data_IF_114683794332
#
_entry.id   IF_114683794332
#
_cell.length_a   1.000
_cell.length_b   1.000
_cell.length_c   1.000
_cell.angle_alpha   90.00
_cell.angle_beta   90.00
_cell.angle_gamma   90.00
#
_symmetry.space_group_name_H-M   'P 1'
#
loop_
_entity.id
_entity.type
_entity.pdbx_description
1 polymer ?
#
# COMPACT_ATOMS: atom_id res chain seq x y z
N UNK A 1 7.61 -17.61 8.24
CA UNK A 1 5.91 -16.71 8.20
C UNK A 1 6.17 -16.21 6.91
N UNK A 2 6.13 -15.36 5.24
CA UNK A 2 5.49 -14.96 4.87
C UNK A 2 5.92 -13.64 4.88
N UNK A 3 6.50 -12.81 4.27
CA UNK A 3 6.47 -11.36 4.54
C UNK A 3 5.85 -10.60 3.77
N UNK A 4 4.68 -10.41 4.42
CA UNK A 4 3.28 -9.60 3.83
C UNK A 4 3.23 -8.41 3.15
N UNK A 5 4.56 -7.68 3.39
CA UNK A 5 4.23 -6.50 3.06
C UNK A 5 4.87 -6.66 1.67
N UNK A 6 6.25 -7.59 1.41
CA UNK A 6 6.84 -7.75 0.16
C UNK A 6 5.84 -8.50 -0.82
N UNK A 7 5.09 -9.61 -0.23
CA UNK A 7 4.06 -10.26 -1.34
C UNK A 7 2.85 -8.86 -1.78
N UNK A 8 2.24 -8.13 -1.13
CA UNK A 8 1.72 -7.29 -1.08
C UNK A 8 1.95 -6.18 -1.88
N UNK A 9 3.21 -5.71 -2.09
CA UNK A 9 3.77 -4.87 -3.05
C UNK A 9 3.96 -5.40 -4.29
N UNK A 10 4.41 -6.35 -4.09
CA UNK A 10 4.93 -7.26 -5.86
C UNK A 10 3.45 -7.68 -6.31
N UNK A 11 2.15 -8.16 -5.62
CA UNK A 11 1.27 -8.04 -5.85
C UNK A 11 0.31 -6.57 -6.77
N UNK A 12 0.62 -5.75 -6.12
CA UNK A 12 -0.02 -4.42 -6.79
C UNK A 12 0.86 -3.67 -7.89
N UNK A 13 2.72 -3.90 -7.73
CA UNK A 13 3.37 -3.63 -8.76
C UNK A 13 2.51 -4.92 -10.02
N UNK A 14 2.68 -6.06 -10.09
CA UNK A 14 2.25 -6.75 -11.15
C UNK A 14 0.53 -6.84 -11.53
N UNK A 15 -0.32 -6.58 -10.52
CA UNK A 15 -1.18 -5.80 -11.69
C UNK A 15 -1.87 -4.38 -11.92
N UNK A 16 -1.11 -3.71 -11.58
CA UNK A 16 -1.20 -1.85 -12.08
C UNK A 16 -1.21 -1.90 -13.48
N UNK A 17 -2.44 -1.49 -13.36
CA UNK A 17 -2.90 -0.75 -15.08
C UNK A 17 -3.10 0.32 -15.14
N UNK A 18 -2.73 1.34 -14.49
CA UNK A 18 -3.05 2.77 -14.63
C UNK A 18 -1.45 3.13 -15.45
N UNK A 19 -2.09 4.13 -16.46
CA UNK A 19 -1.21 4.78 -17.40
C UNK A 19 -0.49 6.28 -16.93
N UNK A 20 -1.29 6.45 -15.54
CA UNK A 20 -0.69 7.89 -15.49
C UNK A 20 -1.33 7.95 -13.94
N UNK A 21 -0.23 7.54 -12.83
CA UNK A 21 0.87 7.16 -13.70
C UNK A 21 1.26 5.77 -13.60
N UNK A 22 1.95 5.12 -14.72
CA UNK A 22 2.55 4.04 -15.08
C UNK A 22 3.39 3.49 -13.88
N UNK A 23 3.13 1.96 -13.74
CA UNK A 23 3.74 1.32 -12.90
C UNK A 23 5.57 1.61 -12.96
N UNK A 24 5.81 1.92 -14.10
CA UNK A 24 7.71 1.93 -14.34
C UNK A 24 7.77 3.05 -13.72
N UNK A 25 6.72 4.44 -13.86
CA UNK A 25 6.71 5.86 -13.14
C UNK A 25 6.64 5.97 -11.57
N UNK A 26 6.68 4.78 -10.60
CA UNK A 26 6.50 5.44 -9.15
C UNK A 26 7.30 4.26 -8.77
N UNK A 27 7.87 4.58 -7.76
CA UNK A 27 8.87 4.25 -6.66
C UNK A 27 8.08 3.07 -6.08
N UNK A 28 8.47 1.76 -6.03
CA UNK A 28 7.90 0.71 -5.22
C UNK A 28 8.74 0.51 -4.21
N UNK A 29 8.63 1.18 -2.81
CA UNK A 29 9.33 0.62 -1.48
C UNK A 29 8.41 -0.17 -0.61
N UNK A 30 9.52 -1.17 -0.06
CA UNK A 30 9.12 -1.94 0.76
C UNK A 30 9.59 -1.65 2.06
N UNK A 31 9.36 -0.48 2.36
CA UNK A 31 9.54 0.56 3.71
C UNK A 31 9.34 1.47 3.48
N UNK A 32 8.67 2.32 4.73
CA UNK A 32 8.27 3.30 5.05
C UNK A 32 9.17 4.34 4.05
N UNK A 33 8.69 5.44 3.41
CA UNK A 33 9.83 6.47 3.22
C UNK A 33 8.85 7.81 3.92
N UNK A 34 9.92 8.28 4.35
CA UNK A 34 9.51 9.58 5.35
C UNK A 34 10.29 10.78 3.80
N UNK A 35 9.40 11.95 4.41
CA UNK A 35 9.27 13.12 3.38
C UNK A 35 10.74 13.97 2.88
N UNK A 36 11.66 13.66 4.18
CA UNK A 36 12.65 14.09 3.20
C UNK A 36 13.75 13.35 2.35
N UNK A 37 13.17 11.82 2.51
CA UNK A 37 13.83 10.88 1.24
C UNK A 37 13.21 11.12 0.41
N UNK A 38 11.91 11.03 -0.14
CA UNK A 38 11.21 11.31 -0.99
C UNK A 38 11.35 12.61 -1.89
N UNK A 39 11.70 13.82 -1.19
CA UNK A 39 12.60 14.88 -1.57
C UNK A 39 13.91 14.37 -3.02
N UNK A 40 14.56 13.64 -2.03
CA UNK A 40 15.78 12.89 -2.77
C UNK A 40 15.55 11.89 -4.10
N UNK A 41 14.19 11.33 -4.02
CA UNK A 41 13.65 10.29 -5.20
C UNK A 41 13.80 11.12 -6.59
N UNK A 42 13.97 10.79 -7.06
CA UNK A 42 13.86 11.33 -8.60
C UNK A 42 12.29 11.62 -9.10
N UNK A 43 11.63 9.73 -9.08
CA UNK A 43 10.34 9.98 -9.06
C UNK A 43 8.91 10.85 -8.45
N UNK A 44 8.35 11.42 -9.40
CA UNK A 44 7.03 11.99 -8.18
C UNK A 44 5.87 11.15 -7.78
N UNK A 45 6.09 9.57 -7.80
CA UNK A 45 4.96 8.81 -7.32
C UNK A 45 5.62 7.52 -6.18
N UNK A 46 5.37 7.25 -5.12
CA UNK A 46 5.99 6.79 -4.38
C UNK A 46 4.47 5.42 -3.88
N UNK A 47 4.51 4.29 -3.78
CA UNK A 47 4.03 2.89 -3.23
C UNK A 47 4.56 2.23 -2.60
N UNK A 48 4.11 2.64 -1.33
CA UNK A 48 5.18 1.77 -0.38
C UNK A 48 4.32 0.77 0.92
N UNK A 49 4.59 -0.22 0.54
CA UNK A 49 4.51 -1.17 1.37
C UNK A 49 5.04 -2.02 2.45
N UNK A 50 5.29 -2.09 4.05
CA UNK A 50 5.65 -2.12 4.66
C UNK A 50 4.84 -2.58 6.50
N UNK A 51 5.41 -3.47 7.17
CA UNK A 51 4.52 -3.67 7.91
C UNK A 51 4.97 -2.69 9.22
N UNK A 52 3.58 -2.37 10.01
CA UNK A 52 3.44 -1.48 11.20
C UNK A 52 4.21 -2.51 12.36
N UNK A 53 4.56 -0.99 13.45
CA UNK A 53 5.05 -1.96 14.80
C UNK A 53 4.39 -2.86 15.78
N UNK A 54 3.30 -3.87 14.76
CA UNK A 54 2.46 -4.91 15.74
C UNK A 54 2.99 -5.80 15.21
N UNK A 55 3.15 -6.72 16.24
CA UNK A 55 2.67 -8.62 15.68
C UNK A 55 1.60 -8.80 14.90
N UNK A 56 1.88 -9.89 14.35
CA UNK A 56 0.90 -10.83 13.86
C UNK A 56 -0.24 -11.62 14.68
N UNK A 57 -1.23 -10.91 13.99
CA UNK A 57 -2.67 -11.60 14.97
C UNK A 57 -2.55 -12.99 14.65
N UNK A 58 -2.75 -14.06 15.50
CA UNK A 58 -3.26 -15.92 15.21
C UNK A 58 -4.23 -15.99 15.92
N UNK A 59 -5.18 -16.29 15.21
CA UNK A 59 -7.24 -16.71 15.73
C UNK A 59 -6.96 -18.25 15.44
N UNK A 60 -7.54 -19.20 16.18
CA UNK A 60 -7.95 -20.45 15.99
C UNK A 60 -9.34 -20.03 15.90
N UNK A 61 -9.66 -20.72 14.47
CA UNK A 61 -10.94 -20.65 13.36
C UNK A 61 -11.93 -21.96 14.22
N UNK A 62 -11.12 -22.81 13.83
CA UNK A 62 -12.09 -24.06 14.04
C UNK A 62 -10.99 -25.15 14.95
N UNK A 63 -11.32 -26.02 15.37
CA UNK A 63 -10.49 -27.04 16.47
C UNK A 63 -9.08 -27.57 15.65
N UNK A 64 -8.07 -27.19 15.53
CA UNK A 64 -6.48 -27.36 14.67
C UNK A 64 -6.90 -26.37 13.12
N UNK A 65 -7.20 -25.57 13.27
CA UNK A 65 -7.13 -24.49 12.27
C UNK A 65 -6.34 -23.22 12.51
N UNK A 66 -5.59 -22.48 12.65
CA UNK A 66 -5.61 -21.32 13.17
C UNK A 66 -5.43 -20.34 11.66
N UNK A 67 -5.60 -18.91 12.00
CA UNK A 67 -5.42 -18.12 11.00
C UNK A 67 -4.17 -17.20 11.46
N UNK A 68 -3.71 -16.55 10.47
CA UNK A 68 -2.68 -15.54 10.72
C UNK A 68 -3.13 -14.25 10.51
N UNK A 69 -3.35 -12.98 10.74
CA UNK A 69 -3.76 -11.68 10.77
C UNK A 69 -2.41 -10.73 10.08
N UNK A 70 -2.67 -10.61 9.52
CA UNK A 70 -1.47 -9.54 9.68
C UNK A 70 -2.00 -7.97 8.82
N UNK A 71 -1.29 -6.84 9.36
CA UNK A 71 -1.71 -5.68 9.20
C UNK A 71 -0.34 -5.01 8.32
N UNK A 72 -0.87 -4.87 7.24
CA UNK A 72 0.30 -3.76 5.87
C UNK A 72 -0.02 -2.50 5.81
N UNK A 73 0.76 -1.58 6.27
CA UNK A 73 0.92 -0.37 5.43
C UNK A 73 0.87 -0.17 3.99
N UNK A 74 0.13 0.73 3.34
CA UNK A 74 0.31 1.00 1.84
C UNK A 74 0.03 2.40 1.74
N UNK A 75 1.43 3.06 1.68
CA UNK A 75 1.27 4.34 1.93
C UNK A 75 1.84 4.90 0.18
N UNK A 76 0.52 5.76 -0.16
CA UNK A 76 0.59 6.35 -1.90
C UNK A 76 1.32 7.97 -1.17
N UNK A 77 2.16 8.14 -1.78
CA UNK A 77 2.51 9.56 -1.76
C UNK A 77 3.27 10.44 -3.04
N UNK A 78 2.53 11.38 -3.18
CA UNK A 78 2.22 12.31 -4.60
C UNK A 78 3.40 13.55 -4.61
N UNK A 79 4.14 13.56 -5.25
CA UNK A 79 5.06 14.93 -5.20
C UNK A 79 4.38 16.26 -5.80
N UNK A 80 3.90 17.55 -5.13
CA UNK A 80 2.87 18.22 -5.82
C UNK A 80 3.50 19.06 -6.67
N UNK A 81 3.53 18.90 -8.33
CA UNK A 81 4.23 19.22 -8.87
C UNK A 81 3.76 20.91 -9.38
N UNK A 82 2.53 20.68 -10.01
CA UNK A 82 1.23 21.41 -11.00
C UNK A 82 0.70 22.82 -9.41
N UNK A 83 -0.63 21.75 -8.62
CA UNK A 83 -1.12 22.42 -7.30
C UNK A 83 -1.50 21.02 -6.48
N UNK A 84 -1.47 21.70 -5.47
CA UNK A 84 -2.01 20.40 -4.51
C UNK A 84 -3.43 19.37 -4.76
N UNK A 85 -4.21 20.53 -5.56
CA UNK A 85 -5.59 19.81 -5.83
C UNK A 85 -5.06 18.65 -7.10
N UNK A 86 -3.89 18.64 -8.09
CA UNK A 86 -4.05 18.12 -8.91
C UNK A 86 -3.38 16.53 -8.14
N UNK A 87 -2.08 16.83 -7.28
CA UNK A 87 -1.43 15.73 -6.14
C UNK A 87 -2.43 14.60 -5.81
N UNK A 88 -3.73 15.75 -5.26
CA UNK A 88 -5.10 14.48 -4.39
C UNK A 88 -5.74 14.14 -5.56
N UNK A 89 -5.69 14.56 -6.62
CA UNK A 89 -6.38 13.94 -7.87
C UNK A 89 -5.83 12.25 -8.32
N UNK A 90 -4.54 12.55 -8.50
CA UNK A 90 -3.38 11.45 -9.04
C UNK A 90 -3.75 10.70 -7.42
N UNK A 91 -2.95 11.17 -6.42
CA UNK A 91 -3.39 9.97 -5.45
C UNK A 91 -4.28 9.05 -5.08
N UNK A 92 -6.06 10.13 -5.12
CA UNK A 92 -7.12 9.70 -5.49
C UNK A 92 -7.58 8.18 -6.42
N UNK A 93 -6.53 8.51 -7.88
CA UNK A 93 -6.51 7.51 -8.60
C UNK A 93 -5.94 6.41 -8.21
N UNK A 94 -4.99 6.46 -7.79
CA UNK A 94 -3.75 5.66 -6.98
C UNK A 94 -4.85 4.41 -6.02
N UNK A 95 -5.21 5.08 -5.18
CA UNK A 95 -5.80 4.47 -4.10
C UNK A 95 -7.13 3.84 -5.25
N UNK A 96 -7.65 4.21 -5.60
CA UNK A 96 -8.84 3.19 -6.69
C UNK A 96 -8.18 2.46 -7.05
N UNK A 97 -7.08 2.44 -7.26
CA UNK A 97 -6.03 1.31 -8.41
C UNK A 97 -6.15 0.34 -7.23
N UNK A 98 -5.07 0.60 -6.49
CA UNK A 98 -5.33 -0.37 -5.11
C UNK A 98 -6.56 -1.26 -4.70
N UNK A 99 -7.79 -0.27 -4.45
CA UNK A 99 -8.69 -1.12 -4.03
C UNK A 99 -9.53 -2.36 -5.52
N UNK A 100 -9.24 -1.38 -6.52
CA UNK A 100 -9.50 -2.34 -7.75
C UNK A 100 -9.06 -3.84 -7.74
N UNK A 101 -7.00 -3.64 -7.49
CA UNK A 101 -6.80 -4.81 -7.45
C UNK A 101 -6.82 -5.41 -6.38
N UNK A 102 -7.34 -5.18 -4.96
CA UNK A 102 -7.36 -6.14 -4.04
C UNK A 102 -9.11 -7.16 -4.24
N UNK A 103 -9.47 -6.08 -4.45
CA UNK A 103 -10.89 -6.83 -4.70
C UNK A 103 -11.13 -7.82 -6.46
N UNK A 104 -9.93 -7.78 -7.23
CA UNK A 104 -10.19 -8.74 -8.28
C UNK A 104 -9.23 -9.70 -7.86
N UNK A 105 -8.74 -9.38 -6.48
CA UNK A 105 -7.33 -10.78 -6.64
C UNK A 105 -6.68 -10.60 -5.35
N UNK A 106 -6.68 -11.77 -4.94
CA UNK A 106 -5.66 -11.59 -3.01
C UNK A 106 -4.46 -12.08 -3.45
N UNK A 107 -3.30 -11.68 -2.75
CA UNK A 107 -1.82 -11.52 -3.00
C UNK A 107 -1.71 -13.22 -2.66
N UNK A 108 -0.70 -13.75 -3.86
CA UNK A 108 -0.30 -14.94 -3.08
C UNK A 108 0.15 -15.17 -2.18
N UNK A 109 -0.08 -16.18 -1.54
CA UNK A 109 -0.09 -17.29 -0.30
C UNK A 109 -1.38 -16.83 0.96
N UNK A 110 -2.07 -15.67 0.10
CA UNK A 110 -3.56 -14.94 1.18
C UNK A 110 -4.91 -15.55 0.46
N UNK A 111 -5.43 -15.66 1.71
CA UNK A 111 -7.10 -16.11 1.79
C UNK A 111 -7.55 -14.70 1.57
N UNK A 112 -7.56 -13.59 2.24
CA UNK A 112 -8.44 -12.47 2.47
C UNK A 112 -6.89 -11.43 2.28
N UNK A 113 -7.70 -10.30 1.95
CA UNK A 113 -6.88 -8.79 1.58
C UNK A 113 -7.70 -7.88 1.60
N UNK A 114 -8.12 -7.17 2.42
CA UNK A 114 -8.67 -5.61 2.13
C UNK A 114 -8.29 -4.68 2.93
N UNK A 115 -8.52 -3.33 2.60
CA UNK A 115 -8.59 -2.00 3.23
C UNK A 115 -9.34 -1.71 4.20
N UNK A 116 -8.86 -1.38 5.79
CA UNK A 116 -9.77 -1.19 6.84
C UNK A 116 -9.48 0.25 7.43
N UNK A 117 -8.50 0.60 7.30
CA UNK A 117 -8.31 1.81 7.25
C UNK A 117 -7.54 2.69 6.60
N UNK A 118 -8.47 4.49 6.23
CA UNK A 118 -7.48 5.44 5.41
C UNK A 118 -7.05 6.47 6.58
N UNK A 119 -5.97 7.09 6.59
CA UNK A 119 -5.29 8.34 6.90
C UNK A 119 -4.86 8.91 6.31
N UNK A 120 -5.25 10.14 5.50
CA UNK A 120 -5.55 11.40 4.72
C UNK A 120 -3.98 12.79 5.50
N UNK A 121 -2.78 12.84 5.06
CA UNK A 121 -1.80 13.96 5.08
C UNK A 121 -1.79 14.21 4.17
N UNK A 122 -1.49 16.20 4.25
CA UNK A 122 -0.99 16.90 3.29
C UNK A 122 -0.01 17.34 4.11
N UNK A 123 1.43 16.56 4.11
CA UNK A 123 2.78 16.65 4.87
C UNK A 123 3.53 17.81 4.54
N UNK A 124 3.64 18.38 3.51
CA UNK A 124 3.68 19.85 3.04
C UNK A 124 3.08 20.30 2.05
N UNK A 125 3.68 21.72 1.86
CA UNK A 125 3.45 22.17 0.42
C UNK A 125 3.73 21.40 -0.54
N UNK A 126 4.85 20.58 -0.81
CA UNK A 126 5.38 19.91 -1.86
C UNK A 126 4.77 18.64 -1.92
N UNK A 127 4.19 17.89 -0.57
CA UNK A 127 3.92 16.31 -1.05
C UNK A 127 2.48 16.24 -0.15
N UNK A 128 1.72 15.17 -0.76
CA UNK A 128 0.98 14.47 -0.31
C UNK A 128 1.15 13.04 -0.16
N UNK A 129 0.34 12.49 1.61
CA UNK A 129 0.70 11.09 1.30
C UNK A 129 -0.90 10.97 1.79
N UNK A 130 -1.26 9.32 1.57
CA UNK A 130 -2.51 8.65 1.89
C UNK A 130 -2.06 7.29 2.41
N UNK A 131 -2.40 6.93 3.29
CA UNK A 131 -1.73 5.81 4.29
C UNK A 131 -3.41 4.69 4.27
N UNK A 132 -3.25 3.70 3.60
CA UNK A 132 -4.31 2.63 3.71
C UNK A 132 -3.54 1.43 4.91
N UNK A 133 -4.36 1.01 5.41
CA UNK A 133 -3.88 -0.22 7.01
C UNK A 133 -4.96 -1.81 5.88
N UNK A 134 -4.12 -2.54 5.19
CA UNK A 134 -4.28 -3.60 4.33
C UNK A 134 -4.10 -4.85 5.39
N UNK A 135 -5.54 -5.95 5.77
CA UNK A 135 -5.52 -6.82 7.06
C UNK A 135 -5.03 -7.35 5.79
N UNK A 136 -4.07 -8.49 6.06
CA UNK A 136 -4.31 -10.13 5.39
C UNK A 136 -4.50 -11.12 6.19
N UNK A 137 -5.11 -11.69 5.71
CA UNK A 137 -4.93 -12.96 6.06
C UNK A 137 -4.80 -14.69 5.75
N UNK A 138 -3.63 -15.59 5.90
CA UNK A 138 -3.53 -16.65 5.88
C UNK A 138 -3.83 -17.82 6.67
N UNK A 139 -3.43 -19.04 6.02
CA UNK A 139 -3.53 -20.27 7.48
C UNK A 139 -2.33 -20.14 7.93
N UNK A 140 -2.38 -20.12 9.19
CA UNK A 140 -1.05 -20.06 9.90
C UNK A 140 -0.09 -21.60 9.96
#
# INVERSE_FOLDING_TARGET
>A
MTDAAAVLNQHLYDNWSLTSPAKDDIYWAKSKVEAVDFAKIKKNYVVACYAPMTAANVRVLAKGVLLAEQNVMVDILVKVVTSVNNAVDVRENMRNEVYRILKASTPSGFGYADVTREFNKVESPDLTRLSLQVKMVCLA
#
